data_IF_393534981692
#
_entry.id   IF_393534981692
#
_cell.length_a   1.000
_cell.length_b   1.000
_cell.length_c   1.000
_cell.angle_alpha   90.00
_cell.angle_beta   90.00
_cell.angle_gamma   90.00
#
_symmetry.space_group_name_H-M   'P 1'
#
loop_
_entity.id
_entity.type
_entity.pdbx_description
1 polymer ?
#
# COMPACT_ATOMS: atom_id res chain seq x y z
N UNK A 1 -13.42 5.09 6.21
CA UNK A 1 -13.93 4.77 7.42
C UNK A 1 -15.53 4.44 7.18
N UNK A 2 -16.26 3.88 7.71
CA UNK A 2 -17.73 3.42 7.75
C UNK A 2 -18.36 4.68 7.45
N UNK A 3 -18.54 5.35 9.16
CA UNK A 3 -18.97 6.41 9.57
C UNK A 3 -18.90 7.91 8.33
N UNK A 4 -18.47 7.96 7.28
CA UNK A 4 -18.40 8.93 6.49
C UNK A 4 -18.17 8.68 4.96
N UNK A 5 -18.71 6.96 4.74
CA UNK A 5 -19.26 6.42 3.65
C UNK A 5 -19.99 7.04 2.43
N UNK A 6 -21.13 7.78 3.23
CA UNK A 6 -22.23 8.55 2.48
C UNK A 6 -22.11 10.07 2.00
N UNK A 7 -20.84 10.45 2.87
CA UNK A 7 -20.05 12.05 2.58
C UNK A 7 -19.82 12.50 1.04
N UNK A 8 -19.24 10.67 0.48
CA UNK A 8 -18.21 10.59 -0.75
C UNK A 8 -18.21 11.45 -1.95
N UNK A 9 -20.03 11.96 -2.06
CA UNK A 9 -20.37 12.56 -3.68
C UNK A 9 -20.81 14.21 -2.76
N UNK A 10 -20.72 14.37 -1.60
CA UNK A 10 -20.84 15.61 -0.85
C UNK A 10 -19.66 16.42 -0.95
N UNK A 11 -18.35 15.16 -0.70
CA UNK A 11 -16.89 15.72 -1.21
C UNK A 11 -16.79 16.07 -1.99
N UNK A 12 -16.70 15.11 -2.82
CA UNK A 12 -16.14 15.37 -4.61
C UNK A 12 -17.03 16.94 -5.09
N UNK A 13 -18.32 16.91 -4.63
CA UNK A 13 -19.05 18.08 -5.13
C UNK A 13 -18.82 19.77 -4.62
N UNK A 14 -18.27 19.32 -3.21
CA UNK A 14 -17.47 20.84 -2.71
C UNK A 14 -16.25 20.94 -3.32
N UNK A 15 -15.34 20.15 -2.81
CA UNK A 15 -13.96 20.07 -3.51
C UNK A 15 -13.36 20.11 -5.12
N UNK A 16 -13.73 19.35 -6.24
CA UNK A 16 -13.98 19.12 -7.02
C UNK A 16 -15.02 20.20 -8.18
N UNK A 17 -15.99 19.78 -8.02
CA UNK A 17 -17.18 20.78 -8.86
C UNK A 17 -17.32 22.29 -8.39
N UNK A 18 -17.37 22.31 -7.06
CA UNK A 18 -17.09 24.10 -6.95
C UNK A 18 -16.38 25.04 -6.52
N UNK A 19 -15.46 24.22 -6.13
CA UNK A 19 -13.64 24.61 -5.98
C UNK A 19 -12.65 24.03 -6.97
N UNK A 20 -13.22 23.62 -7.74
CA UNK A 20 -11.92 23.29 -8.96
C UNK A 20 -10.88 22.48 -8.42
N UNK A 21 -11.10 21.69 -7.36
CA UNK A 21 -9.84 21.12 -6.62
C UNK A 21 -9.37 19.50 -7.27
N UNK A 22 -8.64 19.58 -7.48
CA UNK A 22 -8.64 17.46 -7.78
C UNK A 22 -8.57 16.71 -6.89
N UNK A 23 -9.52 15.86 -6.55
CA UNK A 23 -9.94 15.00 -5.29
C UNK A 23 -8.84 13.44 -5.88
N UNK A 24 -8.26 13.14 -4.67
CA UNK A 24 -7.65 12.12 -4.84
C UNK A 24 -8.60 10.91 -3.80
N UNK A 25 -9.22 10.09 -4.29
CA UNK A 25 -10.38 9.24 -3.21
C UNK A 25 -9.17 7.67 -3.00
N UNK A 26 -8.94 6.99 -2.30
CA UNK A 26 -8.67 5.80 -2.03
C UNK A 26 -9.22 4.95 -1.42
N UNK A 27 -9.20 3.90 -1.42
CA UNK A 27 -9.70 2.93 -0.75
C UNK A 27 -9.14 2.78 0.88
N UNK A 28 -10.16 2.46 2.11
CA UNK A 28 -9.24 1.99 3.43
C UNK A 28 -8.19 0.95 3.55
N UNK A 29 -7.62 1.67 4.24
CA UNK A 29 -6.12 0.44 4.45
C UNK A 29 -6.49 -0.67 5.32
N UNK A 30 -6.36 -1.68 5.27
CA UNK A 30 -6.75 -2.49 5.84
C UNK A 30 -5.58 -3.34 7.08
N UNK A 31 -4.72 -2.24 6.72
CA UNK A 31 -3.14 -2.71 7.32
C UNK A 31 -2.38 -4.58 7.41
N UNK A 32 -2.22 -4.91 6.28
CA UNK A 32 -2.05 -6.16 5.87
C UNK A 32 -3.48 -6.97 6.76
N UNK A 33 -4.43 -6.53 6.99
CA UNK A 33 -5.80 -7.69 7.43
C UNK A 33 -6.08 -7.24 9.27
N UNK A 34 -4.89 -6.95 8.99
CA UNK A 34 -5.07 -6.34 11.03
C UNK A 34 -6.32 -5.27 11.27
N UNK A 35 -7.01 -4.43 10.54
CA UNK A 35 -8.22 -3.67 10.54
C UNK A 35 -9.42 -4.05 9.89
N UNK A 36 -10.79 -4.32 10.42
CA UNK A 36 -11.66 -4.72 9.67
C UNK A 36 -12.21 -3.74 8.93
N UNK A 37 -12.35 -3.97 7.55
CA UNK A 37 -12.51 -2.70 6.95
C UNK A 37 -13.99 -3.07 5.59
N UNK A 38 -14.68 -3.05 5.66
CA UNK A 38 -16.20 -3.02 4.81
C UNK A 38 -15.50 -2.23 3.54
N UNK A 39 -14.72 -1.25 3.42
CA UNK A 39 -14.15 -0.56 2.01
C UNK A 39 -13.49 -0.97 1.43
N UNK A 40 -12.49 -1.78 1.68
CA UNK A 40 -11.22 -2.89 0.84
C UNK A 40 -11.74 -3.46 -0.38
N UNK A 41 -13.06 -3.35 -0.55
CA UNK A 41 -13.69 -4.31 -1.45
C UNK A 41 -14.14 -3.13 -2.92
N UNK A 42 -13.71 -2.18 -3.03
CA UNK A 42 -14.04 -1.36 -4.09
C UNK A 42 -13.43 -1.57 -5.12
N UNK A 43 -12.47 -2.27 -5.56
CA UNK A 43 -11.70 -2.88 -6.51
C UNK A 43 -11.22 -4.69 -7.05
N UNK A 44 -12.59 -5.17 -6.41
CA UNK A 44 -12.50 -6.55 -6.09
C UNK A 44 -12.88 -7.35 -8.03
N UNK A 45 -13.43 -6.91 -8.46
CA UNK A 45 -12.90 -7.59 -10.13
C UNK A 45 -11.51 -7.16 -11.06
N UNK A 46 -10.56 -6.73 -10.13
CA UNK A 46 -9.42 -6.46 -11.05
C UNK A 46 -8.61 -7.71 -10.62
N UNK A 47 -7.82 -7.85 -11.81
CA UNK A 47 -6.49 -8.54 -11.32
C UNK A 47 -5.84 -7.99 -10.55
N UNK A 48 -5.24 -9.05 -9.80
CA UNK A 48 -4.12 -8.03 -8.32
C UNK A 48 -2.96 -7.96 -9.71
N UNK A 49 -2.49 -6.83 -9.06
CA UNK A 49 -1.40 -5.84 -9.53
C UNK A 49 -0.45 -6.33 -8.76
N UNK A 50 1.15 -5.64 -9.49
CA UNK A 50 2.09 -5.48 -7.72
C UNK A 50 1.39 -4.46 -6.77
N UNK A 51 1.90 -4.31 -6.13
CA UNK A 51 1.83 -3.67 -4.83
C UNK A 51 2.52 -1.97 -4.87
N UNK A 52 2.04 -1.04 -5.01
CA UNK A 52 2.45 0.02 -5.37
C UNK A 52 3.63 0.67 -4.04
N UNK A 53 2.82 0.25 -2.89
CA UNK A 53 3.92 0.37 -1.87
C UNK A 53 5.21 0.06 -1.79
N UNK A 54 5.44 -1.47 -1.98
CA UNK A 54 6.24 -2.21 -2.56
C UNK A 54 7.35 -1.76 -3.64
N UNK A 55 6.82 -1.08 -4.46
CA UNK A 55 7.12 -0.84 -5.66
C UNK A 55 8.19 0.19 -5.69
N UNK A 56 7.45 1.41 -4.82
CA UNK A 56 8.05 2.75 -4.92
C UNK A 56 8.22 3.35 -3.60
N UNK A 57 8.35 2.40 -2.23
CA UNK A 57 8.51 3.12 -1.18
C UNK A 57 9.87 2.15 -0.69
N UNK A 58 10.52 3.52 0.74
CA UNK A 58 11.33 2.46 1.06
C UNK A 58 10.43 3.12 2.74
N UNK A 59 10.45 2.00 3.61
CA UNK A 59 9.52 1.89 5.23
C UNK A 59 10.37 1.94 6.13
N UNK A 60 11.24 2.86 6.78
CA UNK A 60 12.10 2.88 8.13
C UNK A 60 11.57 2.53 9.09
N UNK A 61 11.72 2.24 9.86
CA UNK A 61 10.89 2.35 11.54
C UNK A 61 12.37 2.55 12.76
N UNK A 62 11.67 2.87 13.91
CA UNK A 62 12.20 3.68 14.70
C UNK A 62 13.75 2.96 14.70
N UNK A 63 13.94 1.33 15.04
CA UNK A 63 15.47 0.84 15.41
C UNK A 63 16.14 0.82 14.27
N UNK A 64 15.72 1.92 13.30
CA UNK A 64 16.56 1.66 11.66
C UNK A 64 16.46 0.46 10.86
N UNK A 65 15.17 -0.29 11.43
CA UNK A 65 15.11 -1.56 10.10
C UNK A 65 14.11 -0.67 9.20
N UNK A 66 14.49 -1.41 8.04
CA UNK A 66 13.64 -1.01 6.65
C UNK A 66 12.36 -2.36 6.93
N UNK A 67 11.34 -1.75 6.93
CA UNK A 67 10.32 -2.76 6.95
C UNK A 67 9.74 -3.10 5.13
N UNK A 68 9.14 -4.14 5.06
CA UNK A 68 8.79 -4.23 4.04
C UNK A 68 8.01 -3.68 3.14
N UNK A 69 6.59 -3.00 3.68
CA UNK A 69 5.84 -1.89 3.11
C UNK A 69 5.35 -1.12 4.61
N UNK A 70 4.61 -0.11 4.13
CA UNK A 70 4.03 0.82 4.76
C UNK A 70 3.28 0.21 6.12
N UNK A 71 2.01 -0.89 5.34
CA UNK A 71 1.58 -1.22 6.08
C UNK A 71 1.92 -2.42 7.13
N UNK A 72 3.05 -2.77 6.95
CA UNK A 72 3.82 -3.67 8.00
C UNK A 72 4.25 -2.76 8.91
N UNK A 73 3.29 -2.49 9.98
CA UNK A 73 3.33 -1.88 11.40
C UNK A 73 4.85 -2.46 12.31
N UNK A 74 4.56 -3.49 12.53
CA UNK A 74 5.32 -4.42 13.29
C UNK A 74 6.64 -4.96 13.19
N UNK A 75 7.16 -4.64 11.57
CA UNK A 75 8.43 -4.98 11.28
C UNK A 75 8.43 -6.09 11.06
N UNK A 76 7.31 -6.88 11.03
CA UNK A 76 7.13 -8.58 11.04
C UNK A 76 8.18 -9.27 9.66
N UNK A 77 8.47 -8.54 8.82
CA UNK A 77 9.41 -9.00 7.32
C UNK A 77 10.24 -7.77 7.08
N UNK A 78 11.15 -7.64 8.10
CA UNK A 78 12.29 -6.65 7.85
C UNK A 78 13.42 -7.02 6.87
N UNK A 79 13.60 -6.13 5.83
CA UNK A 79 14.23 -6.04 4.58
C UNK A 79 15.66 -5.74 4.71
N UNK A 80 16.01 -5.61 6.52
CA UNK A 80 17.26 -4.77 6.58
C UNK A 80 17.19 -3.68 7.55
N UNK A 81 18.71 -3.24 7.92
CA UNK A 81 18.80 -2.67 8.81
C UNK A 81 19.96 -1.20 8.61
N UNK A 82 19.45 -0.16 8.08
CA UNK A 82 20.77 0.99 7.90
C UNK A 82 21.78 1.23 8.63
N UNK A 83 21.62 1.08 9.85
CA UNK A 83 23.07 0.56 10.53
C UNK A 83 24.17 -0.38 9.94
N UNK A 84 23.77 -1.26 9.01
CA UNK A 84 24.13 -2.28 8.81
C UNK A 84 24.84 -1.83 7.23
N UNK A 85 23.67 -1.99 6.29
CA UNK A 85 23.44 -1.53 4.81
C UNK A 85 23.28 -0.38 4.60
N UNK A 86 23.45 0.41 3.50
CA UNK A 86 22.72 1.45 2.91
C UNK A 86 21.11 1.15 2.02
N UNK A 87 20.54 2.71 2.61
CA UNK A 87 19.43 2.33 1.66
C UNK A 87 19.84 1.63 0.22
N UNK A 88 20.56 2.08 -0.38
CA UNK A 88 20.69 1.92 -1.52
C UNK A 88 20.66 0.10 -2.28
N UNK A 89 21.98 -0.43 -0.79
CA UNK A 89 22.08 -1.55 -0.90
C UNK A 89 20.95 -2.72 -0.66
N UNK A 90 20.08 -2.20 0.25
CA UNK A 90 18.61 -2.79 1.03
C UNK A 90 17.83 -2.73 -0.71
N UNK A 91 17.89 -1.77 -1.13
CA UNK A 91 16.88 -1.60 -2.59
C UNK A 91 17.01 -2.31 -3.36
N UNK A 92 18.38 -2.49 -3.87
CA UNK A 92 18.81 -2.55 -5.10
C UNK A 92 19.31 -4.45 -4.88
N UNK A 93 19.31 -4.96 -3.09
CA UNK A 93 18.94 -6.75 -2.87
C UNK A 93 17.99 -7.07 -2.49
N UNK A 94 17.37 -6.82 -0.92
CA UNK A 94 16.40 -7.87 -0.24
C UNK A 94 15.08 -6.88 -0.97
N UNK A 95 14.90 -5.56 -0.80
CA UNK A 95 13.61 -4.77 -1.40
C UNK A 95 13.60 -5.09 -3.09
N UNK A 96 14.28 -5.12 -3.89
CA UNK A 96 14.61 -6.11 -5.69
C UNK A 96 13.81 -7.67 -5.76
N UNK A 97 14.22 -8.33 -4.94
CA UNK A 97 13.93 -9.80 -4.90
C UNK A 97 12.33 -10.00 -4.30
N UNK A 98 12.03 -9.08 -3.81
CA UNK A 98 10.52 -8.93 -3.23
C UNK A 98 9.59 -8.04 -4.49
N UNK A 99 10.59 -7.05 -4.59
CA UNK A 99 9.65 -6.50 -6.44
C UNK A 99 9.39 -6.98 -7.25
N UNK A 100 10.86 -7.60 -7.71
CA UNK A 100 10.50 -9.13 -8.69
C UNK A 100 9.50 -9.91 -8.74
N UNK A 101 9.26 -10.14 -7.45
CA UNK A 101 8.17 -11.27 -7.53
C UNK A 101 6.73 -10.24 -7.54
N UNK A 102 6.50 -9.28 -7.03
CA UNK A 102 5.67 -8.70 -7.77
C UNK A 102 5.47 -8.44 -9.08
N UNK A 103 6.42 -7.98 -10.18
CA UNK A 103 6.38 -7.80 -11.00
C UNK A 103 6.49 -9.22 -12.19
N UNK A 104 6.46 -9.92 -11.47
CA UNK A 104 6.20 -11.59 -12.15
C UNK A 104 5.33 -12.21 -11.93
N UNK A 105 4.09 -11.62 -10.69
CA UNK A 105 3.05 -12.15 -10.92
C UNK A 105 3.24 -13.60 -9.60
N UNK A 106 3.99 -13.84 -9.03
CA UNK A 106 4.59 -14.82 -8.56
C UNK A 106 4.02 -14.41 -6.79
N UNK A 107 2.88 -14.57 -7.20
CA UNK A 107 1.93 -13.88 -5.71
C UNK A 107 2.02 -15.34 -4.14
N UNK A 108 2.53 -16.73 -4.35
CA UNK A 108 2.80 -17.66 -3.83
C UNK A 108 3.87 -17.45 -3.24
N UNK A 109 4.69 -17.35 -3.83
CA UNK A 109 6.34 -16.79 -3.15
C UNK A 109 6.90 -15.71 -2.30
N UNK A 110 5.60 -14.77 -2.00
CA UNK A 110 5.07 -13.37 -1.21
C UNK A 110 5.20 -14.06 -0.01
N UNK A 111 5.78 -13.06 1.05
CA UNK A 111 5.45 -13.32 2.53
C UNK A 111 3.83 -13.17 2.57
N UNK A 112 3.53 -14.37 3.91
CA UNK A 112 2.16 -14.39 3.90
C UNK A 112 1.33 -12.97 4.42
N UNK A 113 2.12 -12.21 5.14
CA UNK A 113 0.94 -10.85 5.19
C UNK A 113 0.89 -10.79 3.79
N UNK A 114 1.69 -10.40 2.71
CA UNK A 114 0.99 -9.77 1.39
C UNK A 114 0.26 -10.92 0.59
N UNK A 115 0.54 -11.98 0.52
CA UNK A 115 -0.87 -13.34 -0.26
C UNK A 115 -1.89 -12.81 0.28
N UNK A 116 -2.59 -12.06 1.72
CA UNK A 116 -3.57 -12.25 2.28
C UNK A 116 -4.15 -10.45 2.16
N UNK A 117 -2.86 -9.52 1.58
CA UNK A 117 -3.20 -7.86 2.19
C UNK A 117 -4.00 -7.65 0.22
N UNK A 118 -4.85 -6.59 1.03
CA UNK A 118 -5.84 -6.00 -0.04
C UNK A 118 -5.54 -4.42 -0.34
N UNK A 119 -4.55 -4.16 0.83
CA UNK A 119 -3.66 -2.49 0.46
C UNK A 119 -2.90 -2.26 -0.62
N UNK A 120 -2.40 -2.99 -1.37
CA UNK A 120 -1.56 -3.15 -2.42
C UNK A 120 -2.82 -2.64 -3.60
N UNK A 121 -4.27 -2.43 -3.26
CA UNK A 121 -5.18 -1.69 -4.29
C UNK A 121 -4.58 -0.06 -3.83
N UNK A 122 -4.57 0.37 -2.28
CA UNK A 122 -5.07 1.72 -2.20
C UNK A 122 -4.04 2.79 -2.68
N UNK A 123 -2.66 1.97 -3.33
CA UNK A 123 -1.93 2.67 -3.85
C UNK A 123 -2.03 3.41 -5.19
N UNK A 124 -3.12 2.63 -6.29
CA UNK A 124 -3.82 2.87 -7.35
C UNK A 124 -5.40 3.05 -7.35
N UNK A 125 -5.18 4.50 -6.61
CA UNK A 125 -6.49 5.49 -5.71
C UNK A 125 -6.93 6.39 -7.12
N UNK A 126 -8.24 6.43 -7.58
CA UNK A 126 -8.90 7.50 -8.20
C UNK A 126 -8.41 8.41 -8.36
N UNK A 127 -8.55 9.39 -8.93
CA UNK A 127 -8.35 10.75 -9.35
C UNK A 127 -9.47 11.09 -10.38
N UNK A 128 -10.07 12.90 -9.19
CA UNK A 128 -11.27 13.05 -10.21
C UNK A 128 -10.72 14.53 -10.87
N UNK A 129 -10.37 14.04 -11.82
CA UNK A 129 -9.94 15.81 -12.45
C UNK A 129 -11.35 16.52 -13.24
#
# INVERSE_FOLDING_TARGET
MDINKNELQDFIHFWHDEQGIECKIRPMVSWAGKAESSATNLIIDAQRLPCYWAMNTVNLKDQSDVALCSVDLDCSCPMGNINNSSIREIWNTTLRQFRDLHRSGQWDKLPTMCKLCNDWQSGYAKIID
#
